data_IF_364964838640
#
_entry.id   IF_364964838640
#
_cell.length_a   1.000
_cell.length_b   1.000
_cell.length_c   1.000
_cell.angle_alpha   90.00
_cell.angle_beta   90.00
_cell.angle_gamma   90.00
#
_symmetry.space_group_name_H-M   'P 1'
#
loop_
_entity.id
_entity.type
_entity.pdbx_description
1 polymer ?
#
# COMPACT_ATOMS: atom_id res chain seq x y z
N UNK A 1 -33.76 -18.02 -12.41
CA UNK A 1 -33.10 -17.50 -13.59
C UNK A 1 -31.82 -18.75 -13.40
N UNK A 2 -31.80 -19.22 -14.71
CA UNK A 2 -30.13 -20.40 -14.33
C UNK A 2 -28.98 -19.31 -14.47
N UNK A 3 -28.25 -19.23 -13.50
CA UNK A 3 -26.96 -19.26 -13.43
C UNK A 3 -26.20 -20.17 -14.39
N UNK A 4 -25.60 -19.63 -15.16
CA UNK A 4 -24.74 -20.86 -16.10
C UNK A 4 -23.89 -21.81 -15.19
N UNK A 5 -24.49 -22.79 -15.28
CA UNK A 5 -23.85 -24.22 -14.07
C UNK A 5 -22.85 -24.87 -14.89
N UNK A 6 -21.58 -23.97 -14.01
CA UNK A 6 -20.54 -24.89 -14.26
C UNK A 6 -19.53 -23.61 -15.15
N UNK A 7 -19.78 -22.56 -14.99
CA UNK A 7 -19.05 -20.66 -14.96
C UNK A 7 -18.61 -20.87 -13.89
N UNK A 8 -16.90 -20.43 -13.64
CA UNK A 8 -16.94 -19.62 -12.62
C UNK A 8 -17.27 -18.73 -12.25
N UNK A 9 -17.78 -18.51 -10.41
CA UNK A 9 -18.28 -17.20 -10.37
C UNK A 9 -17.41 -16.27 -10.34
N UNK A 10 -17.57 -14.93 -11.19
CA UNK A 10 -16.71 -14.32 -10.35
C UNK A 10 -17.06 -13.59 -9.24
N UNK A 11 -15.75 -13.28 -8.49
CA UNK A 11 -15.97 -12.27 -6.79
C UNK A 11 -16.56 -10.79 -7.52
N UNK A 12 -17.64 -10.62 -6.70
CA UNK A 12 -17.96 -9.70 -6.50
C UNK A 12 -16.58 -8.67 -5.99
N UNK A 13 -17.09 -7.39 -6.28
CA UNK A 13 -15.95 -6.24 -5.37
C UNK A 13 -16.18 -6.00 -4.53
N UNK A 14 -15.02 -5.42 -3.64
CA UNK A 14 -15.50 -5.08 -1.94
C UNK A 14 -16.41 -3.76 -1.75
N UNK A 15 -16.98 -3.48 -2.79
CA UNK A 15 -18.13 -2.19 -2.91
C UNK A 15 -19.61 -2.76 -3.35
N UNK A 16 -19.41 -3.87 -3.45
CA UNK A 16 -20.64 -4.57 -4.36
C UNK A 16 -20.87 -4.20 -5.96
N UNK A 17 -21.53 -5.17 -6.27
CA UNK A 17 -22.19 -4.74 -8.07
C UNK A 17 -22.57 -2.89 -8.22
N UNK A 18 -23.02 -2.38 -7.90
CA UNK A 18 -24.25 -1.41 -7.63
C UNK A 18 -25.04 -1.58 -9.15
N UNK A 19 -25.62 -0.30 -9.59
CA UNK A 19 -26.80 -0.69 -10.14
C UNK A 19 -26.07 -0.04 -11.56
N UNK A 20 -25.81 -1.33 -12.07
CA UNK A 20 -25.44 -1.43 -13.62
C UNK A 20 -23.81 -1.97 -14.08
N UNK A 21 -23.77 -2.07 -15.22
CA UNK A 21 -22.46 -2.28 -15.39
C UNK A 21 -21.49 -1.62 -15.14
N UNK A 22 -21.57 -0.16 -15.47
CA UNK A 22 -20.55 0.95 -15.06
C UNK A 22 -19.68 1.04 -13.99
N UNK A 23 -20.95 0.69 -12.85
CA UNK A 23 -20.76 0.86 -11.10
C UNK A 23 -20.02 -0.05 -11.09
N UNK A 24 -20.58 -1.22 -11.42
CA UNK A 24 -19.44 -2.47 -11.12
C UNK A 24 -18.24 -2.35 -11.69
N UNK A 25 -17.80 -1.83 -13.03
CA UNK A 25 -16.14 -1.83 -13.43
C UNK A 25 -15.68 -0.80 -12.56
N UNK A 26 -15.97 0.25 -11.89
CA UNK A 26 -15.77 1.04 -11.26
C UNK A 26 -14.95 0.67 -10.16
N UNK A 27 -15.90 -0.40 -9.41
CA UNK A 27 -15.85 -0.76 -8.05
C UNK A 27 -14.70 -2.10 -7.82
N UNK A 28 -15.08 -2.60 -9.26
CA UNK A 28 -13.44 -3.37 -9.73
C UNK A 28 -11.99 -2.51 -9.85
N UNK A 29 -12.41 -1.85 -10.48
CA UNK A 29 -11.04 -0.84 -10.81
C UNK A 29 -10.43 -0.04 -9.10
N UNK A 30 -11.76 0.22 -8.15
CA UNK A 30 -10.95 0.83 -6.81
C UNK A 30 -10.36 -0.33 -6.10
N UNK A 31 -10.50 -1.44 -6.41
CA UNK A 31 -10.34 -2.74 -5.64
C UNK A 31 -8.61 -3.09 -6.04
N UNK A 32 -8.16 -2.92 -7.88
CA UNK A 32 -7.29 -2.99 -8.10
C UNK A 32 -6.33 -1.88 -7.77
N UNK A 33 -6.91 -0.71 -7.89
CA UNK A 33 -6.04 0.33 -7.53
C UNK A 33 -5.45 -0.36 -6.01
N UNK A 34 -6.34 -0.24 -4.91
CA UNK A 34 -6.01 -0.65 -3.73
C UNK A 34 -5.06 -1.43 -3.73
N UNK A 35 -4.83 -2.70 -4.17
CA UNK A 35 -4.07 -3.72 -4.29
C UNK A 35 -2.45 -3.25 -4.56
N UNK A 36 -2.75 -1.96 -5.61
CA UNK A 36 -1.61 -1.41 -5.96
C UNK A 36 -0.98 -0.66 -5.06
N UNK A 37 -1.84 -0.41 -4.21
CA UNK A 37 -1.67 1.05 -3.00
C UNK A 37 -0.34 0.15 -2.15
N UNK A 38 -1.54 -0.78 -2.02
CA UNK A 38 -1.12 -2.06 -0.74
C UNK A 38 0.15 -2.47 -0.93
N UNK A 39 0.49 -2.54 -2.36
CA UNK A 39 1.76 -3.20 -2.62
C UNK A 39 3.51 -1.67 -2.47
N UNK A 40 2.35 -0.98 -3.26
CA UNK A 40 3.48 0.81 -2.93
C UNK A 40 3.88 0.59 -1.30
N UNK A 41 2.80 0.64 -0.49
CA UNK A 41 3.30 0.82 0.98
C UNK A 41 4.08 -0.41 1.22
N UNK A 42 4.24 -1.42 1.29
CA UNK A 42 4.94 -2.77 1.76
C UNK A 42 5.97 -2.14 1.20
N UNK A 43 6.29 -1.68 -0.09
CA UNK A 43 7.65 -1.80 -0.67
C UNK A 43 8.62 -0.64 0.19
N UNK A 44 7.46 0.44 0.15
CA UNK A 44 7.52 1.51 1.03
C UNK A 44 8.36 1.44 2.68
N UNK A 45 7.95 0.48 2.96
CA UNK A 45 8.51 0.02 4.32
C UNK A 45 9.63 -0.90 4.42
N UNK A 46 9.74 -1.63 2.67
CA UNK A 46 10.91 -2.36 3.08
C UNK A 46 11.53 -1.46 2.82
N UNK A 47 11.92 -0.71 2.03
CA UNK A 47 13.08 0.71 1.86
C UNK A 47 13.10 1.36 3.03
N UNK A 48 12.58 1.83 3.92
CA UNK A 48 13.05 2.21 5.19
C UNK A 48 13.80 1.76 6.23
N UNK A 49 13.10 -0.04 6.24
CA UNK A 49 13.64 -0.74 6.90
C UNK A 49 15.38 -1.28 6.63
N UNK A 50 15.25 -0.87 5.28
CA UNK A 50 16.49 -1.46 4.60
C UNK A 50 17.35 -0.19 4.82
N UNK A 51 17.47 0.76 5.00
CA UNK A 51 17.91 2.42 5.41
C UNK A 51 18.05 2.15 7.05
N UNK A 52 17.30 2.14 7.69
CA UNK A 52 17.40 1.67 9.18
C UNK A 52 18.45 0.83 9.04
N UNK A 53 18.51 -0.26 8.70
CA UNK A 53 19.49 -1.93 8.77
C UNK A 53 20.98 -1.18 8.14
N UNK A 54 20.94 -0.65 7.24
CA UNK A 54 22.31 -0.18 6.81
C UNK A 54 22.85 0.61 8.23
N UNK A 55 21.89 1.68 8.40
CA UNK A 55 22.87 3.19 9.58
C UNK A 55 22.78 2.02 10.86
N UNK A 56 22.05 1.00 11.51
CA UNK A 56 22.44 0.35 12.52
C UNK A 56 23.84 -0.45 12.39
N UNK A 57 24.04 -1.47 11.21
CA UNK A 57 25.46 -1.53 10.70
C UNK A 57 26.14 -0.67 10.86
N UNK A 58 25.92 0.38 10.55
CA UNK A 58 27.31 1.17 10.46
C UNK A 58 27.56 1.90 11.82
N UNK A 59 26.72 1.70 12.69
CA UNK A 59 26.75 1.81 14.24
C UNK A 59 27.55 0.86 14.93
N UNK A 60 27.64 -0.21 14.54
CA UNK A 60 28.19 -1.45 15.07
C UNK A 60 29.90 -1.71 14.90
N UNK A 61 30.09 -0.68 13.98
CA UNK A 61 31.31 -0.40 12.85
C UNK A 61 32.27 0.82 13.43
N UNK A 62 31.19 1.76 14.26
CA UNK A 62 31.72 2.90 15.46
C UNK A 62 31.38 3.95 13.96
N UNK A 63 31.05 3.92 12.84
CA UNK A 63 31.15 4.76 12.13
C UNK A 63 29.90 5.96 11.94
N UNK A 64 28.79 5.64 12.54
CA UNK A 64 27.92 6.28 12.46
C UNK A 64 27.16 6.18 14.32
N UNK A 65 26.60 7.54 14.82
CA UNK A 65 25.89 7.35 15.88
C UNK A 65 24.29 6.83 16.12
N UNK A 66 23.97 6.78 17.39
CA UNK A 66 22.42 6.30 17.63
C UNK A 66 21.26 7.67 17.12
N UNK A 67 22.27 8.86 17.29
CA UNK A 67 21.12 10.24 16.84
C UNK A 67 20.92 9.95 15.17
N UNK A 68 21.94 9.72 14.52
CA UNK A 68 22.03 9.47 13.38
C UNK A 68 21.10 8.32 12.71
N UNK A 69 20.46 7.38 13.52
CA UNK A 69 20.06 6.15 13.22
C UNK A 69 18.48 6.27 13.66
N UNK A 70 18.58 7.38 14.56
CA UNK A 70 16.93 7.54 15.06
C UNK A 70 16.39 9.00 14.25
N UNK A 71 17.36 9.75 13.33
CA UNK A 71 17.13 10.62 12.22
C UNK A 71 16.46 10.00 10.98
N UNK A 72 16.96 8.65 10.72
CA UNK A 72 16.91 7.71 9.79
C UNK A 72 15.45 7.51 9.91
N UNK A 73 15.50 6.94 10.71
CA UNK A 73 14.02 6.25 11.03
C UNK A 73 12.81 6.74 11.16
N UNK A 74 13.29 7.93 11.82
CA UNK A 74 11.86 9.23 11.92
C UNK A 74 11.67 9.84 10.48
N UNK A 75 12.42 10.11 9.85
CA UNK A 75 12.26 10.61 8.76
C UNK A 75 11.55 9.37 7.57
N UNK A 76 12.20 8.41 7.89
CA UNK A 76 11.54 7.23 7.19
C UNK A 76 9.91 6.95 7.44
N UNK A 77 9.65 7.14 8.73
CA UNK A 77 8.21 7.06 9.54
C UNK A 77 7.45 8.22 8.66
N UNK A 78 8.19 9.50 8.67
CA UNK A 78 7.20 10.65 8.17
C UNK A 78 6.87 10.42 6.50
N UNK A 79 7.76 9.58 6.00
CA UNK A 79 6.85 9.36 4.45
C UNK A 79 6.38 8.61 4.79
N UNK A 80 6.23 7.33 5.14
CA UNK A 80 5.54 6.57 5.48
C UNK A 80 4.28 6.88 5.43
N UNK A 81 3.94 8.17 6.34
CA UNK A 81 2.75 8.29 6.77
C UNK A 81 2.10 9.64 6.02
N UNK A 82 3.12 10.14 4.97
CA UNK A 82 2.42 11.18 3.89
C UNK A 82 2.12 9.92 2.57
N UNK A 83 3.04 8.70 2.37
CA UNK A 83 2.78 8.39 0.86
C UNK A 83 1.30 7.45 1.61
N UNK A 84 1.15 6.78 2.44
CA UNK A 84 -0.53 6.42 2.99
C UNK A 84 -1.48 7.12 2.89
N UNK A 85 -1.16 8.32 3.26
CA UNK A 85 -2.35 9.39 3.57
C UNK A 85 -2.41 9.66 2.14
N UNK A 86 -1.02 9.82 1.25
CA UNK A 86 -1.68 10.42 -0.55
C UNK A 86 -2.08 9.49 -0.92
N UNK A 87 -1.85 8.09 -0.58
CA UNK A 87 -2.77 6.78 -1.34
C UNK A 87 -4.13 6.84 -1.07
N UNK A 88 -4.86 7.18 -0.20
CA UNK A 88 -5.29 7.16 1.05
C UNK A 88 -6.62 8.12 0.29
N UNK A 89 -6.16 9.37 -0.08
CA UNK A 89 -6.78 10.37 -0.42
C UNK A 89 -7.12 10.60 -2.08
N UNK A 90 -5.72 9.92 -2.80
CA UNK A 90 -6.27 9.12 -4.04
C UNK A 90 -7.15 8.76 -4.44
N UNK A 91 -7.55 7.31 -3.44
CA UNK A 91 -8.21 6.53 -3.55
C UNK A 91 -10.24 6.63 -2.90
N UNK A 92 -9.89 7.94 -2.15
CA UNK A 92 -11.08 8.22 -1.85
C UNK A 92 -11.86 9.05 -3.44
N UNK A 93 -10.73 9.79 -3.96
CA UNK A 93 -11.13 10.37 -5.57
C UNK A 93 -12.18 9.40 -6.41
N UNK A 94 -11.78 8.62 -6.35
CA UNK A 94 -12.39 7.23 -6.95
C UNK A 94 -13.58 6.51 -6.60
#
# INVERSE_FOLDING_TARGET
>A
MSSAQGLPTLENPSRGTGNGIMETIRNYGYDIVLLVALLVVASMFIGVCYHAYGTYAEIHNGRKTWGQFGLTVAIGAVLLVVGIWLLTEATGIL
#
